data_IF_858415658674
#
_entry.id   IF_858415658674
#
_cell.length_a   1.000
_cell.length_b   1.000
_cell.length_c   1.000
_cell.angle_alpha   90.00
_cell.angle_beta   90.00
_cell.angle_gamma   90.00
#
_symmetry.space_group_name_H-M   'P 1'
#
loop_
_entity.id
_entity.type
_entity.pdbx_description
1 polymer ?
#
# COMPACT_ATOMS: atom_id res chain seq x y z
N UNK A 1 -3.72 -3.50 -2.71
CA UNK A 1 -3.92 -4.73 -3.66
C UNK A 1 -3.82 -5.65 -2.97
N UNK A 2 -2.92 -6.66 -2.35
CA UNK A 2 -2.74 -7.42 -1.55
C UNK A 2 -4.21 -8.20 -1.13
N UNK A 3 -4.98 -7.63 -0.03
CA UNK A 3 -6.19 -7.81 0.61
C UNK A 3 -7.06 -8.94 -0.26
N UNK A 4 -7.45 -8.03 -1.94
CA UNK A 4 -8.41 -8.63 -2.90
C UNK A 4 -8.08 -10.06 -3.38
N UNK A 5 -6.81 -9.96 -3.29
CA UNK A 5 -6.17 -11.16 -3.79
C UNK A 5 -6.19 -12.40 -2.86
N UNK A 6 -6.02 -12.21 -1.94
CA UNK A 6 -5.87 -12.83 -0.64
C UNK A 6 -7.37 -13.61 -0.15
N UNK A 7 -8.55 -12.70 -0.58
CA UNK A 7 -9.87 -13.02 -0.55
C UNK A 7 -10.16 -14.21 -1.60
N UNK A 8 -9.80 -13.90 -3.14
CA UNK A 8 -10.25 -14.52 -4.34
C UNK A 8 -9.91 -16.11 -4.22
N UNK A 9 -8.58 -16.14 -3.69
CA UNK A 9 -7.56 -17.18 -4.11
C UNK A 9 -7.94 -19.15 -3.24
N UNK A 10 -9.05 -18.88 -2.54
CA UNK A 10 -9.46 -19.60 -1.39
C UNK A 10 -8.09 -20.20 -0.73
N UNK A 11 -7.68 -22.00 -0.29
CA UNK A 11 -6.88 -22.17 0.30
C UNK A 11 -5.69 -22.05 0.06
N UNK A 12 -5.00 -20.64 0.81
CA UNK A 12 -3.53 -20.71 0.34
C UNK A 12 -2.61 -21.29 1.57
N UNK A 13 -1.30 -21.85 0.78
CA UNK A 13 -0.29 -22.39 1.88
C UNK A 13 -0.01 -22.10 3.32
N UNK A 14 0.29 -22.94 4.09
CA UNK A 14 0.19 -21.89 5.71
C UNK A 14 1.23 -21.19 5.29
N UNK A 15 1.09 -19.77 6.12
CA UNK A 15 2.42 -18.75 6.00
C UNK A 15 1.99 -17.82 4.95
N UNK A 16 1.96 -18.48 4.00
CA UNK A 16 1.68 -17.43 2.20
C UNK A 16 1.35 -16.13 3.00
N UNK A 17 -0.16 -15.77 3.42
CA UNK A 17 -0.57 -14.71 3.48
C UNK A 17 -0.34 -14.01 4.53
N UNK A 18 0.49 -14.70 5.48
CA UNK A 18 1.10 -13.71 6.76
C UNK A 18 2.51 -13.39 6.14
N UNK A 19 3.43 -13.60 4.98
CA UNK A 19 4.69 -13.57 4.24
C UNK A 19 4.21 -11.98 3.68
N UNK A 20 3.33 -12.42 3.06
CA UNK A 20 2.89 -11.56 2.07
C UNK A 20 2.56 -10.45 2.32
N UNK A 21 1.45 -10.30 3.81
CA UNK A 21 0.82 -9.13 4.20
C UNK A 21 2.24 -8.54 5.10
N UNK A 22 3.39 -9.14 5.74
CA UNK A 22 4.07 -8.22 6.38
C UNK A 22 5.43 -7.58 5.52
N UNK A 23 5.51 -8.09 4.45
CA UNK A 23 6.62 -7.90 3.19
C UNK A 23 5.88 -6.78 2.73
N UNK A 24 4.49 -6.83 2.32
CA UNK A 24 3.64 -5.47 1.77
C UNK A 24 3.75 -4.14 2.84
N UNK A 25 3.66 -4.63 3.60
CA UNK A 25 3.66 -3.28 4.88
C UNK A 25 4.63 -2.83 4.91
N UNK A 26 6.21 -3.77 5.02
CA UNK A 26 7.88 -2.72 4.88
C UNK A 26 8.17 -2.63 3.63
N UNK A 27 7.62 -3.02 2.77
CA UNK A 27 7.61 -2.73 1.08
C UNK A 27 6.85 -1.28 1.03
N UNK A 28 6.06 -1.07 1.64
CA UNK A 28 5.26 0.50 1.70
C UNK A 28 6.36 1.29 2.52
N UNK A 29 6.59 0.95 3.50
CA UNK A 29 7.07 2.19 4.90
C UNK A 29 8.51 2.11 4.31
N UNK A 30 9.32 1.48 4.37
CA UNK A 30 10.77 1.66 4.07
C UNK A 30 11.07 2.91 2.66
N UNK A 31 10.54 2.38 1.80
CA UNK A 31 10.64 3.09 0.68
C UNK A 31 10.13 4.51 0.82
N UNK A 32 9.03 4.97 1.02
CA UNK A 32 8.01 5.66 1.67
C UNK A 32 9.26 6.54 2.32
N UNK A 33 9.49 6.30 3.89
CA UNK A 33 10.56 6.97 4.40
C UNK A 33 12.08 7.54 3.49
N UNK A 34 12.17 6.56 2.27
CA UNK A 34 13.78 6.98 1.80
C UNK A 34 13.80 7.71 1.03
N UNK A 35 12.09 7.87 0.22
CA UNK A 35 11.70 8.44 -0.73
C UNK A 35 11.79 10.70 0.33
N UNK A 36 10.86 10.07 1.06
CA UNK A 36 10.97 11.43 1.73
C UNK A 36 12.62 11.89 1.97
N UNK A 37 13.46 11.22 2.64
CA UNK A 37 14.54 11.70 2.84
C UNK A 37 15.11 12.40 1.36
N UNK A 38 15.43 11.19 0.31
CA UNK A 38 15.87 11.80 -0.80
C UNK A 38 15.30 13.02 -1.28
N UNK A 39 13.90 13.79 -1.22
CA UNK A 39 13.14 14.53 -1.66
C UNK A 39 13.49 15.63 -0.74
N UNK A 40 14.00 15.55 0.42
CA UNK A 40 14.20 16.83 1.47
C UNK A 40 15.79 17.06 1.24
N UNK A 41 15.32 18.55 0.89
CA UNK A 41 16.59 19.86 0.40
C UNK A 41 18.10 19.16 1.73
N UNK A 42 19.03 19.44 1.26
CA UNK A 42 20.45 19.07 2.09
C UNK A 42 20.38 19.83 3.03
N UNK A 43 19.94 21.21 3.55
CA UNK A 43 19.87 22.44 4.34
C UNK A 43 18.94 22.00 5.46
N UNK A 44 17.92 21.25 4.82
CA UNK A 44 16.89 20.60 5.81
C UNK A 44 16.70 18.96 6.23
N UNK A 45 17.45 18.54 6.12
CA UNK A 45 17.84 17.02 6.13
C UNK A 45 17.39 16.98 7.89
N UNK A 46 17.79 17.69 8.67
CA UNK A 46 18.01 17.71 10.11
C UNK A 46 16.32 17.95 10.37
N UNK A 47 15.84 18.92 10.04
CA UNK A 47 14.30 19.27 10.08
C UNK A 47 13.29 18.36 9.75
N UNK A 48 13.70 17.50 8.78
CA UNK A 48 13.02 16.56 8.41
C UNK A 48 12.85 14.98 8.69
N UNK A 49 14.39 14.86 9.82
CA UNK A 49 14.34 13.93 10.41
C UNK A 49 12.81 13.70 11.54
N UNK A 50 13.72 15.06 12.22
CA UNK A 50 12.53 15.80 13.55
C UNK A 50 11.26 15.84 12.96
N UNK A 51 11.00 16.02 12.19
CA UNK A 51 9.69 16.24 11.70
C UNK A 51 9.00 14.17 11.59
N UNK A 52 9.65 13.71 11.29
CA UNK A 52 9.25 12.18 11.49
C UNK A 52 9.34 11.74 12.27
N UNK A 53 10.51 11.55 13.19
CA UNK A 53 10.85 11.68 14.55
C UNK A 53 9.32 12.00 15.74
N UNK A 54 9.20 13.19 14.88
CA UNK A 54 7.65 14.21 15.80
C UNK A 54 6.67 12.97 15.63
N UNK A 55 6.39 12.92 14.30
CA UNK A 55 5.38 12.62 13.73
C UNK A 55 5.16 10.47 14.42
N UNK A 56 6.29 10.11 14.26
CA UNK A 56 5.95 9.11 14.57
C UNK A 56 5.88 8.59 16.07
N UNK A 57 6.62 9.50 17.05
CA UNK A 57 6.25 9.25 18.52
C UNK A 57 4.97 10.48 18.50
N UNK A 58 4.18 11.01 18.29
CA UNK A 58 3.14 11.04 18.21
C UNK A 58 1.86 10.10 17.75
N UNK A 59 2.30 9.48 16.77
CA UNK A 59 1.39 8.13 16.31
C UNK A 59 1.69 7.48 17.35
N UNK A 60 2.88 7.23 18.03
CA UNK A 60 3.22 6.25 19.50
C UNK A 60 2.35 6.53 20.69
N UNK A 61 2.49 8.01 20.51
CA UNK A 61 1.67 7.98 21.79
C UNK A 61 -0.08 7.93 21.63
N UNK A 62 -0.78 8.56 20.20
CA UNK A 62 -1.75 7.96 20.18
C UNK A 62 -2.41 6.68 20.39
N UNK A 63 -1.46 5.61 20.05
CA UNK A 63 -1.67 4.06 20.02
C UNK A 63 -1.34 3.74 21.63
N UNK A 64 -0.54 3.91 22.03
CA UNK A 64 -0.36 4.02 23.39
C UNK A 64 -1.84 4.68 24.49
N UNK A 65 -2.55 6.05 23.80
CA UNK A 65 -3.75 6.01 24.57
C UNK A 65 -4.64 5.11 24.04
N UNK A 66 -4.74 4.78 23.02
CA UNK A 66 -5.86 3.96 21.96
C UNK A 66 -5.90 2.78 23.21
N UNK A 67 -4.98 2.42 23.38
CA UNK A 67 -4.66 0.63 24.30
C UNK A 67 -5.40 1.13 25.34
N UNK A 68 -4.33 1.82 26.30
CA UNK A 68 -4.57 2.47 27.37
C UNK A 68 -6.53 2.50 27.79
N UNK A 69 -7.03 3.15 26.88
CA UNK A 69 -8.68 4.10 26.99
C UNK A 69 -9.40 2.77 26.32
N UNK A 70 -8.95 1.38 26.01
CA UNK A 70 -9.17 0.66 24.72
C UNK A 70 -10.87 0.25 25.37
N UNK A 71 -11.22 -0.08 26.83
CA UNK A 71 -12.22 -0.08 27.28
C UNK A 71 -13.31 1.19 27.21
N UNK A 72 -13.21 2.34 27.11
CA UNK A 72 -13.99 3.67 26.98
C UNK A 72 -14.17 3.31 25.09
N UNK A 73 -12.95 3.04 24.66
CA UNK A 73 -13.71 2.87 23.18
C UNK A 73 -14.44 1.64 22.25
N UNK A 74 -13.85 0.53 23.69
CA UNK A 74 -14.97 -0.66 22.80
C UNK A 74 -17.20 -0.34 23.41
N UNK A 75 -16.95 0.52 24.68
CA UNK A 75 -18.39 0.95 25.48
C UNK A 75 -19.06 1.52 24.33
N UNK A 76 -17.95 2.90 24.17
CA UNK A 76 -18.26 3.78 22.56
C UNK A 76 -19.17 2.67 21.70
N UNK A 77 -18.65 2.49 20.89
CA UNK A 77 -17.91 1.37 19.71
C UNK A 77 -19.73 0.07 20.06
N UNK A 78 -19.76 -0.34 20.96
CA UNK A 78 -21.27 -1.18 21.76
C UNK A 78 -22.24 -0.33 21.33
N UNK A 79 -22.28 0.54 21.79
CA UNK A 79 -23.53 1.67 21.64
C UNK A 79 -23.71 2.23 20.55
N UNK A 80 -23.11 2.80 19.59
CA UNK A 80 -23.02 3.41 18.17
C UNK A 80 -23.07 2.61 16.82
N UNK A 81 -22.20 1.20 17.12
CA UNK A 81 -22.49 0.14 15.92
C UNK A 81 -23.82 -0.14 15.75
N UNK A 82 -24.67 -0.18 16.37
CA UNK A 82 -26.31 -0.71 15.98
C UNK A 82 -27.00 0.65 15.97
N UNK A 83 -26.40 1.37 15.60
CA UNK A 83 -27.08 2.75 15.16
C UNK A 83 -27.30 3.08 13.49
N UNK A 84 -28.37 2.77 13.04
CA UNK A 84 -28.58 3.68 11.73
C UNK A 84 -27.47 4.32 11.25
N UNK A 85 -26.58 5.60 11.98
CA UNK A 85 -25.84 6.60 11.52
C UNK A 85 -24.42 6.32 11.06
N UNK A 86 -24.11 4.91 11.43
CA UNK A 86 -22.89 3.96 10.67
C UNK A 86 -21.91 4.98 11.18
N UNK A 87 -21.85 5.40 12.44
CA UNK A 87 -20.92 6.18 13.07
C UNK A 87 -19.87 5.60 13.28
N UNK A 88 -19.25 4.61 13.92
CA UNK A 88 -17.95 4.27 13.82
C UNK A 88 -16.90 4.25 12.08
N UNK A 89 -17.67 4.28 11.37
CA UNK A 89 -16.91 4.05 9.58
C UNK A 89 -16.48 5.49 9.48
N UNK A 90 -17.72 6.44 9.60
CA UNK A 90 -17.61 8.07 9.83
C UNK A 90 -15.88 8.51 11.10
N UNK A 91 -16.06 7.95 11.64
CA UNK A 91 -15.14 8.49 12.57
C UNK A 91 -14.11 7.42 12.10
N UNK A 92 -13.72 6.25 11.13
CA UNK A 92 -12.33 5.88 10.82
C UNK A 92 -12.23 6.87 9.88
N UNK A 93 -13.16 6.64 8.70
CA UNK A 93 -12.87 7.99 7.20
C UNK A 93 -12.39 9.13 8.06
N UNK A 94 -12.91 9.60 9.11
CA UNK A 94 -12.26 10.84 9.80
C UNK A 94 -10.47 10.97 10.35
N UNK A 95 -10.72 10.24 10.86
CA UNK A 95 -9.17 9.54 11.48
C UNK A 95 -8.44 9.24 10.42
N UNK A 96 -8.69 8.57 9.34
CA UNK A 96 -8.13 8.77 8.28
C UNK A 96 -7.70 9.94 7.64
N UNK A 97 -8.87 10.76 7.20
CA UNK A 97 -8.55 12.34 6.55
C UNK A 97 -7.51 12.78 7.46
N UNK A 98 -8.07 12.91 8.61
CA UNK A 98 -7.03 13.80 9.56
C UNK A 98 -6.02 13.45 9.64
N UNK A 99 -5.25 12.37 9.91
CA UNK A 99 -3.75 11.51 9.62
C UNK A 99 -2.93 11.97 8.53
N UNK A 100 -4.13 11.74 7.25
CA UNK A 100 -3.77 12.20 6.27
C UNK A 100 -3.66 13.80 5.94
N UNK A 101 -3.85 14.38 6.52
CA UNK A 101 -3.89 15.84 6.56
C UNK A 101 -2.49 16.03 7.16
N UNK A 102 -2.31 15.66 8.12
CA UNK A 102 -1.65 16.30 9.43
C UNK A 102 -0.12 15.40 8.68
N UNK A 103 0.33 14.05 7.90
CA UNK A 103 1.18 13.80 7.57
C UNK A 103 1.73 14.43 6.10
N UNK A 104 0.85 14.99 5.53
CA UNK A 104 0.61 16.04 4.54
C UNK A 104 1.42 17.03 4.90
N UNK A 105 1.02 17.74 6.21
CA UNK A 105 1.84 19.00 6.61
C UNK A 105 2.59 19.32 7.18
N UNK A 106 3.36 17.89 7.82
CA UNK A 106 4.47 17.65 7.63
C UNK A 106 5.33 17.02 7.36
N UNK A 107 5.20 17.18 5.76
CA UNK A 107 5.90 16.35 4.70
C UNK A 107 5.92 15.05 4.48
N UNK A 108 5.24 14.62 5.29
CA UNK A 108 5.41 12.73 4.92
C UNK A 108 4.19 12.23 4.13
N UNK A 109 4.77 11.21 3.90
CA UNK A 109 3.95 10.64 2.64
C UNK A 109 2.65 10.07 3.12
N UNK A 110 1.13 10.44 2.37
CA UNK A 110 0.51 9.78 2.78
C UNK A 110 0.00 8.86 3.36
N UNK A 111 0.42 7.95 2.57
CA UNK A 111 0.71 6.40 2.63
C UNK A 111 0.77 6.21 4.45
N UNK A 112 1.69 7.00 4.71
CA UNK A 112 2.10 6.73 6.53
C UNK A 112 1.40 6.92 7.07
N UNK A 113 0.28 8.16 7.09
CA UNK A 113 -0.81 8.41 7.92
C UNK A 113 -1.98 7.36 7.36
N UNK A 114 -2.06 6.73 6.63
CA UNK A 114 -3.16 5.63 6.49
C UNK A 114 -2.87 4.06 7.17
N UNK A 115 -1.69 4.25 7.28
CA UNK A 115 -1.15 3.35 7.96
C UNK A 115 -1.24 3.28 9.58
N UNK A 116 -0.58 4.58 10.15
CA UNK A 116 -1.32 4.58 11.46
C UNK A 116 -2.49 4.21 11.73
N UNK A 117 -3.57 4.62 10.71
CA UNK A 117 -4.83 4.94 10.98
C UNK A 117 -5.21 2.90 11.46
N UNK A 118 -5.12 2.43 10.20
CA UNK A 118 -4.78 0.83 10.54
C UNK A 118 -4.46 0.52 11.76
N UNK A 119 -3.65 1.02 11.93
CA UNK A 119 -2.45 0.29 13.17
C UNK A 119 -3.22 0.69 14.38
N UNK A 120 -3.98 1.96 14.26
CA UNK A 120 -4.78 2.38 16.20
C UNK A 120 -5.90 1.62 16.07
N UNK A 121 -6.78 1.91 14.80
CA UNK A 121 -8.00 0.74 14.89
C UNK A 121 -7.49 -0.74 15.01
N UNK A 122 -6.61 -1.52 14.62
CA UNK A 122 -5.99 -3.08 14.99
C UNK A 122 -5.98 -2.43 16.60
N UNK A 123 -5.36 -2.14 17.54
CA UNK A 123 -5.15 -2.00 18.42
C UNK A 123 -5.91 -1.41 19.64
N UNK A 124 -6.79 -0.50 19.29
CA UNK A 124 -7.86 0.39 19.99
C UNK A 124 -9.55 -0.62 19.66
N UNK A 125 -9.15 -1.33 19.02
CA UNK A 125 -10.46 -1.68 19.09
C UNK A 125 -10.80 -3.46 19.71
N UNK A 126 -11.54 -3.70 19.76
CA UNK A 126 -11.90 -5.27 20.38
C UNK A 126 -11.70 -6.46 19.14
N UNK A 127 -11.85 -7.40 18.96
CA UNK A 127 -11.55 -8.47 17.81
C UNK A 127 -13.00 -8.86 16.85
N UNK A 128 -14.07 -8.75 17.95
CA UNK A 128 -15.18 -8.99 17.36
C UNK A 128 -16.05 -7.38 16.53
N UNK A 129 -15.24 -6.52 17.04
CA UNK A 129 -15.94 -5.34 16.20
C UNK A 129 -14.66 -4.40 15.27
N UNK A 130 -13.50 -5.42 15.47
CA UNK A 130 -12.46 -5.04 14.63
C UNK A 130 -12.95 -5.77 12.61
N UNK A 131 -13.36 -7.01 13.45
CA UNK A 131 -13.65 -7.73 11.99
C UNK A 131 -14.86 -7.14 11.45
N UNK A 132 -16.14 -6.43 12.34
CA UNK A 132 -17.58 -6.12 11.77
C UNK A 132 -16.92 -4.98 10.50
N UNK A 133 -15.90 -4.09 11.79
CA UNK A 133 -15.30 -2.65 11.04
C UNK A 133 -14.51 -2.79 9.75
N UNK A 134 -13.93 -4.31 9.89
CA UNK A 134 -12.81 -4.22 8.32
C UNK A 134 -13.61 -4.81 7.51
N UNK A 135 -14.52 -5.78 7.31
CA UNK A 135 -15.65 -6.08 6.69
C UNK A 135 -16.06 -4.87 5.86
N UNK A 136 -17.01 -3.73 6.42
CA UNK A 136 -17.59 -2.40 6.01
C UNK A 136 -16.23 -1.80 5.53
N UNK A 137 -14.74 -1.29 6.03
CA UNK A 137 -14.10 -0.74 5.43
C UNK A 137 -13.89 -1.26 4.03
N UNK A 138 -13.60 -2.74 3.54
CA UNK A 138 -12.90 -3.15 2.98
C UNK A 138 -13.89 -2.95 1.28
N UNK A 139 -15.21 -3.18 2.15
CA UNK A 139 -16.68 -2.94 1.09
C UNK A 139 -16.71 -1.61 -0.07
N UNK A 140 -16.01 -0.45 1.11
CA UNK A 140 -16.27 0.82 0.77
C UNK A 140 -14.79 0.73 -0.12
N UNK A 141 -13.36 0.64 0.32
CA UNK A 141 -11.88 0.23 -0.32
C UNK A 141 -12.04 -0.28 -1.71
N UNK A 142 -12.29 -1.81 -1.83
CA UNK A 142 -12.20 -2.33 -2.97
C UNK A 142 -13.26 -1.82 -3.54
N UNK A 143 -14.95 -1.86 -3.32
CA UNK A 143 -15.66 -1.62 -4.21
C UNK A 143 -15.93 -0.33 -4.74
N UNK A 144 -14.99 0.62 -4.17
CA UNK A 144 -15.51 2.54 -4.56
C UNK A 144 -13.87 2.96 -4.66
N UNK A 145 -13.29 2.77 -3.68
CA UNK A 145 -11.96 3.34 -3.56
C UNK A 145 -10.76 3.01 -4.29
N UNK A 146 -10.49 1.53 -4.41
CA UNK A 146 -9.54 1.33 -4.75
C UNK A 146 -9.77 1.61 -7.12
N UNK A 147 -10.87 1.21 -7.18
CA UNK A 147 -11.22 1.25 -8.39
C UNK A 147 -10.79 3.20 -9.10
N UNK A 148 -11.69 3.85 -7.95
CA UNK A 148 -11.36 5.39 -8.39
C UNK A 148 -9.76 5.51 -8.10
N UNK A 149 -9.17 4.78 -7.84
CA UNK A 149 -7.63 5.57 -7.97
C UNK A 149 -7.23 4.83 -8.75
N UNK A 150 -7.39 3.78 -9.71
CA UNK A 150 -7.48 2.97 -10.76
C UNK A 150 -7.69 3.87 -11.60
N UNK A 151 -8.69 4.30 -12.20
CA UNK A 151 -9.31 5.44 -13.00
C UNK A 151 -8.58 6.71 -12.74
N UNK A 152 -8.25 7.04 -11.47
CA UNK A 152 -7.24 8.55 -11.32
C UNK A 152 -6.25 8.42 -12.49
N UNK A 153 -5.48 7.11 -11.54
CA UNK A 153 -3.75 6.86 -12.30
C UNK A 153 -3.68 6.39 -13.29
N UNK A 154 -5.39 6.35 -14.10
CA UNK A 154 -4.72 5.61 -15.62
C UNK A 154 -5.41 7.34 -16.80
N UNK A 155 -5.75 8.34 -15.71
CA UNK A 155 -6.39 9.85 -16.33
C UNK A 155 -4.78 10.40 -16.57
N UNK A 156 -4.49 9.93 -15.70
CA UNK A 156 -2.31 10.49 -15.63
C UNK A 156 -1.83 10.36 -16.53
N UNK A 157 -2.00 9.09 -17.35
CA UNK A 157 -1.23 8.91 -18.59
C UNK A 157 -1.54 9.12 -19.31
N UNK A 158 -0.27 10.11 -20.12
CA UNK A 158 0.05 10.99 -21.50
C UNK A 158 0.32 9.66 -22.57
N UNK A 159 -0.58 9.04 -22.97
CA UNK A 159 -0.80 8.41 -24.63
C UNK A 159 0.12 8.99 -25.45
N UNK A 160 -0.04 10.34 -25.38
CA UNK A 160 0.73 11.16 -26.57
C UNK A 160 1.61 11.21 -26.76
N UNK A 161 2.13 11.64 -25.36
CA UNK A 161 3.74 11.70 -24.69
C UNK A 161 4.27 10.35 -25.34
N UNK A 162 3.95 9.50 -25.23
CA UNK A 162 4.58 8.35 -25.38
C UNK A 162 4.09 7.27 -26.57
N UNK A 163 3.56 8.17 -27.42
CA UNK A 163 3.26 7.82 -28.78
C UNK A 163 4.57 8.51 -29.73
N UNK A 164 4.96 9.78 -28.65
CA UNK A 164 6.20 10.58 -29.55
C UNK A 164 7.15 10.11 -29.52
N UNK A 165 7.40 8.96 -28.14
CA UNK A 165 8.62 8.32 -28.20
C UNK A 165 9.17 7.06 -28.05
N UNK A 166 9.30 6.43 -28.62
CA UNK A 166 8.87 5.07 -28.65
C UNK A 166 9.77 4.04 -28.16
N UNK A 167 11.00 4.76 -28.06
CA UNK A 167 11.77 4.15 -27.21
C UNK A 167 11.47 4.25 -25.37
N UNK A 168 10.71 5.59 -24.77
CA UNK A 168 10.08 5.25 -23.85
C UNK A 168 9.05 3.96 -23.55
N UNK A 169 8.74 3.09 -24.10
CA UNK A 169 7.64 1.99 -24.59
C UNK A 169 8.19 0.68 -23.96
N UNK A 170 9.83 0.65 -24.12
CA UNK A 170 10.85 0.15 -23.60
C UNK A 170 10.99 0.02 -21.91
N UNK A 171 10.62 0.95 -21.70
CA UNK A 171 10.54 1.52 -19.91
C UNK A 171 9.39 0.43 -19.50
N UNK A 172 8.47 -0.01 -19.97
CA UNK A 172 7.34 -0.63 -19.74
C UNK A 172 7.78 -2.32 -18.75
N UNK A 173 8.53 -2.83 -19.83
CA UNK A 173 9.26 -4.39 -19.01
C UNK A 173 9.89 -4.23 -18.47
N UNK A 174 10.78 -3.23 -19.02
CA UNK A 174 11.77 -2.69 -18.09
C UNK A 174 11.32 -2.89 -16.21
N UNK A 175 10.61 -1.91 -16.03
CA UNK A 175 9.99 -0.97 -14.88
C UNK A 175 9.35 -2.64 -14.50
N UNK A 176 8.49 -3.46 -15.13
CA UNK A 176 8.03 -4.85 -14.76
C UNK A 176 8.96 -5.63 -14.13
N UNK A 177 10.15 -5.95 -15.12
CA UNK A 177 11.23 -6.72 -14.67
C UNK A 177 12.07 -6.43 -13.67
N UNK A 178 12.33 -4.80 -13.06
CA UNK A 178 12.98 -4.24 -12.45
C UNK A 178 12.08 -4.81 -10.84
N UNK A 179 10.93 -4.31 -10.93
CA UNK A 179 9.88 -4.68 -9.57
C UNK A 179 10.31 -6.03 -9.04
N UNK A 180 10.03 -6.86 -9.85
CA UNK A 180 10.35 -8.67 -9.60
C UNK A 180 11.90 -9.04 -9.31
N UNK A 181 12.74 -8.10 -9.80
CA UNK A 181 14.29 -8.21 -9.64
C UNK A 181 14.25 -7.76 -7.87
N UNK A 182 13.69 -6.51 -7.71
CA UNK A 182 14.08 -5.99 -6.52
C UNK A 182 13.25 -6.09 -5.11
N UNK A 183 12.07 -6.06 -5.48
CA UNK A 183 10.85 -7.00 -4.51
C UNK A 183 10.72 -8.11 -4.58
N UNK A 184 10.41 -9.16 -5.69
CA UNK A 184 9.82 -9.69 -5.65
C UNK A 184 10.96 -11.19 -5.41
N UNK A 185 11.84 -11.01 -6.20
CA UNK A 185 13.34 -12.33 -6.06
C UNK A 185 13.83 -11.91 -4.64
N UNK A 186 14.08 -11.22 -3.73
CA UNK A 186 14.68 -11.29 -2.25
C UNK A 186 13.29 -11.69 -1.30
N UNK A 187 11.98 -11.34 -1.85
CA UNK A 187 11.23 -12.13 -0.73
C UNK A 187 10.60 -13.87 -1.14
N UNK A 188 11.48 -13.94 -2.56
CA UNK A 188 11.10 -15.28 -3.00
C UNK A 188 12.17 -16.25 -2.28
N UNK A 189 13.54 -15.62 -1.86
CA UNK A 189 14.57 -16.22 -1.04
C UNK A 189 14.56 -16.11 0.55
N UNK A 190 13.76 -14.86 0.73
CA UNK A 190 13.75 -15.53 2.52
C UNK A 190 12.43 -16.08 2.46
N UNK A 191 11.72 -16.60 1.93
CA UNK A 191 10.66 -17.50 2.59
C UNK A 191 10.86 -18.99 1.69
N UNK A 192 12.10 -19.43 1.83
CA UNK A 192 12.92 -20.36 1.10
C UNK A 192 12.52 -21.75 2.24
N UNK A 193 12.46 -21.68 3.45
CA UNK A 193 12.45 -21.94 4.52
C UNK A 193 10.43 -22.57 4.67
N UNK A 194 9.95 -21.42 4.57
CA UNK A 194 8.75 -21.47 5.12
C UNK A 194 7.65 -21.97 4.09
N UNK A 195 7.90 -22.01 3.08
CA UNK A 195 6.95 -22.24 1.74
C UNK A 195 7.77 -22.92 0.83
N UNK A 196 6.89 -23.92 -0.03
CA UNK A 196 7.41 -24.89 -1.62
C UNK A 196 7.48 -23.77 -2.69
N UNK A 197 8.21 -24.00 -3.87
CA UNK A 197 8.61 -23.19 -4.99
C UNK A 197 7.73 -22.62 -5.50
N UNK A 198 6.79 -23.74 -5.67
CA UNK A 198 5.84 -22.72 -6.64
C UNK A 198 5.30 -21.48 -5.77
N UNK A 199 4.55 -21.56 -4.06
CA UNK A 199 4.48 -20.63 -3.48
C UNK A 199 5.19 -19.54 -3.57
N UNK A 200 6.35 -19.72 -3.26
CA UNK A 200 7.42 -18.61 -3.20
C UNK A 200 7.86 -17.83 -4.30
N UNK A 201 7.63 -18.38 -5.98
CA UNK A 201 7.76 -17.53 -7.13
C UNK A 201 6.03 -16.82 -7.04
N UNK A 202 5.23 -17.68 -6.87
CA UNK A 202 4.04 -16.93 -6.53
C UNK A 202 3.84 -15.91 -5.72
N UNK A 203 4.79 -15.80 -4.32
CA UNK A 203 4.91 -14.51 -3.34
C UNK A 203 5.97 -13.59 -4.07
N UNK A 204 6.55 -13.82 -4.39
CA UNK A 204 7.51 -13.00 -6.18
C UNK A 204 6.85 -11.88 -6.41
N UNK A 205 5.56 -12.80 -7.25
CA UNK A 205 4.86 -11.99 -8.41
C UNK A 205 4.18 -10.87 -7.82
N UNK A 206 3.31 -11.32 -6.44
CA UNK A 206 2.91 -10.61 -5.46
C UNK A 206 3.21 -9.26 -4.92
N UNK A 207 4.41 -9.71 -4.21
CA UNK A 207 5.55 -8.62 -3.46
C UNK A 207 6.10 -7.51 -4.71
N UNK A 208 5.88 -8.32 -6.06
CA UNK A 208 6.32 -7.06 -7.28
C UNK A 208 5.47 -6.50 -7.27
N UNK A 209 4.24 -6.15 -7.03
CA UNK A 209 3.08 -4.99 -7.67
C UNK A 209 3.46 -4.22 -6.74
N UNK A 210 3.58 -2.80 -7.34
CA UNK A 210 3.64 -1.53 -6.65
C UNK A 210 3.34 -0.45 -7.05
N UNK A 211 2.00 -0.05 -7.19
CA UNK A 211 1.47 1.00 -8.21
C UNK A 211 1.04 2.12 -7.31
N UNK A 212 1.25 2.39 -6.39
CA UNK A 212 0.71 4.06 -5.19
C UNK A 212 2.40 4.45 -5.55
N UNK A 213 3.34 3.80 -4.84
CA UNK A 213 4.54 4.49 -4.85
C UNK A 213 5.13 5.00 -6.25
N UNK A 214 4.90 3.86 -7.33
CA UNK A 214 5.80 4.47 -8.79
C UNK A 214 4.98 5.35 -9.04
N UNK A 215 3.86 5.49 -8.37
CA UNK A 215 2.57 6.77 -8.94
C UNK A 215 3.46 8.23 -8.20
N UNK A 216 3.73 8.30 -6.88
CA UNK A 216 4.01 9.25 -6.69
C UNK A 216 5.92 9.45 -6.79
N UNK A 217 6.22 8.62 -7.22
CA UNK A 217 7.88 8.88 -7.71
C UNK A 217 8.16 9.79 -9.27
N UNK A 218 6.78 8.35 -9.94
CA UNK A 218 6.78 9.44 -11.30
C UNK A 218 6.38 10.81 -11.09
N UNK A 219 5.39 11.22 -10.75
CA UNK A 219 4.74 12.28 -10.45
C UNK A 219 5.93 13.82 -9.96
N UNK A 220 6.71 12.92 -9.02
CA UNK A 220 7.69 13.85 -8.46
C UNK A 220 8.80 14.31 -8.95
N UNK A 221 9.59 13.17 -9.76
CA UNK A 221 10.40 13.26 -10.97
C UNK A 221 10.47 14.21 -12.24
N UNK A 222 8.94 13.44 -12.48
CA UNK A 222 8.46 14.93 -13.71
C UNK A 222 8.19 16.09 -13.20
N UNK A 223 7.75 16.29 -11.82
CA UNK A 223 7.51 17.69 -11.52
C UNK A 223 8.96 18.64 -11.26
N UNK A 224 10.07 17.65 -10.94
CA UNK A 224 11.35 17.92 -11.21
C UNK A 224 12.54 17.85 -11.82
N UNK A 225 11.35 18.11 -13.17
CA UNK A 225 12.28 17.71 -14.75
C UNK A 225 13.35 16.90 -14.54
N UNK A 226 13.36 15.33 -13.58
CA UNK A 226 14.07 14.25 -13.99
C UNK A 226 13.57 13.53 -15.04
N UNK A 227 12.32 13.40 -15.56
CA UNK A 227 12.43 12.47 -16.47
C UNK A 227 11.29 13.26 -17.27
N UNK A 228 11.04 13.29 -18.28
CA UNK A 228 9.84 13.51 -19.71
C UNK A 228 8.94 12.42 -19.15
N UNK A 229 7.61 13.17 -19.73
CA UNK A 229 6.88 13.02 -19.74
C UNK A 229 6.11 11.57 -20.31
N UNK A 230 6.64 11.40 -21.28
CA UNK A 230 7.01 10.17 -21.80
C UNK A 230 7.68 8.92 -20.99
N UNK A 231 8.77 9.03 -20.31
CA UNK A 231 9.42 8.16 -19.44
C UNK A 231 8.37 8.22 -18.22
N UNK A 232 7.93 9.01 -17.48
CA UNK A 232 6.87 9.29 -16.32
C UNK A 232 5.76 8.48 -16.83
N UNK A 233 4.99 8.70 -17.65
CA UNK A 233 4.40 7.62 -18.27
C UNK A 233 4.68 6.39 -18.59
N UNK A 234 5.96 5.81 -18.82
CA UNK A 234 6.31 4.38 -19.34
C UNK A 234 6.33 3.97 -18.00
N UNK A 235 6.34 4.52 -16.99
CA UNK A 235 7.16 4.03 -15.24
C UNK A 235 5.56 3.54 -14.96
N UNK A 236 4.66 4.31 -14.68
CA UNK A 236 3.23 4.22 -14.50
C UNK A 236 2.71 3.46 -14.88
N UNK A 237 2.90 3.06 -16.36
CA UNK A 237 1.80 2.22 -17.10
C UNK A 237 2.90 0.33 -16.88
N UNK A 238 4.42 0.58 -16.77
CA UNK A 238 4.86 -0.50 -16.62
C UNK A 238 4.39 -1.03 -14.64
N UNK A 239 4.07 0.26 -14.30
CA UNK A 239 3.80 -0.23 -12.81
C UNK A 239 2.42 -0.70 -12.65
N UNK A 240 1.30 -0.51 -13.58
CA UNK A 240 -0.44 -0.96 -14.26
C UNK A 240 -0.09 -2.47 -13.87
N UNK A 241 0.91 -2.53 -15.29
CA UNK A 241 0.92 -3.71 -15.71
C UNK A 241 1.69 -4.59 -14.96
N UNK A 242 2.23 -4.80 -14.26
CA UNK A 242 2.68 -5.21 -12.86
C UNK A 242 1.29 -6.02 -12.24
N UNK A 243 0.11 -4.85 -11.92
CA UNK A 243 -1.06 -5.03 -10.79
C UNK A 243 -1.67 -5.77 -11.78
N UNK A 244 -2.03 -5.95 -12.98
CA UNK A 244 -2.51 -6.39 -13.69
C UNK A 244 -2.22 -7.79 -14.16
N UNK A 245 -0.83 -8.24 -14.37
CA UNK A 245 -0.36 -9.45 -14.91
C UNK A 245 0.12 -10.42 -13.73
N UNK A 246 0.93 -9.62 -12.69
CA UNK A 246 1.71 -10.52 -11.82
C UNK A 246 0.25 -11.42 -10.71
N UNK A 247 -0.62 -10.50 -10.21
CA UNK A 247 -1.13 -11.61 -9.36
C UNK A 247 -2.21 -12.55 -10.51
N UNK A 248 -2.40 -12.19 -11.53
CA UNK A 248 -2.89 -13.47 -12.58
C UNK A 248 -2.05 -14.55 -12.35
N UNK A 249 -0.34 -14.32 -12.90
CA UNK A 249 0.60 -14.91 -12.84
C UNK A 249 0.41 -16.38 -11.80
N UNK A 250 0.51 -15.67 -10.70
CA UNK A 250 1.35 -15.89 -9.03
C UNK A 250 -0.48 -16.90 -8.61
N UNK A 251 -1.68 -16.52 -9.13
CA UNK A 251 -2.90 -17.33 -8.80
C UNK A 251 -2.68 -18.74 -9.53
N UNK A 252 -2.21 -18.26 -11.31
CA UNK A 252 -2.07 -19.90 -12.52
C UNK A 252 -0.99 -20.78 -11.16
N UNK A 253 0.55 -20.14 -10.73
CA UNK A 253 0.86 -21.01 -10.01
C UNK A 253 0.54 -21.80 -8.67
N UNK A 254 -0.39 -20.98 -7.89
CA UNK A 254 -0.82 -21.55 -7.00
C UNK A 254 -2.07 -22.44 -6.64
N UNK A 255 -2.58 -22.94 -8.41
CA UNK A 255 -3.84 -23.56 -8.65
C UNK A 255 -2.91 -25.46 -8.46
N UNK A 256 -3.83 -26.10 -7.55
CA UNK A 256 -3.23 -27.41 -7.37
C UNK A 256 -3.49 -27.86 -9.02
N UNK A 257 -2.39 -28.61 -9.22
CA UNK A 257 -2.33 -29.66 -10.73
C UNK A 257 -3.59 -30.33 -10.21
N UNK A 258 -4.84 -29.91 -10.99
CA UNK A 258 -5.59 -30.95 -11.68
C UNK A 258 -5.26 -31.84 -12.58
N UNK A 259 -4.20 -32.83 -12.01
CA UNK A 259 -3.90 -34.29 -12.63
C UNK A 259 -4.85 -35.61 -11.94
#
# INVERSE_FOLDING_TARGET
>A
VVQPLLRDRGALPAGYAQVLVASAGFGEVMPTILLSLVVARADRIADQVLMILGFSGGCALLLWLAIRHRHRWEAFLERTMHDSSQLPIRLTMGLLVLMVVIGNLVQINLVLGALVTGVLLRYGTSERHRQALADRLDGLGSGFLIPLFFINSGMRLDFSALATDPLAVLWIPVVALLMLLVRGIPMAALARSALPARARWALALDCGTQLPLVVAIAMLALQRQVLSAAESTALVAGAMATVMLFPALAARLLRPNQA
#
